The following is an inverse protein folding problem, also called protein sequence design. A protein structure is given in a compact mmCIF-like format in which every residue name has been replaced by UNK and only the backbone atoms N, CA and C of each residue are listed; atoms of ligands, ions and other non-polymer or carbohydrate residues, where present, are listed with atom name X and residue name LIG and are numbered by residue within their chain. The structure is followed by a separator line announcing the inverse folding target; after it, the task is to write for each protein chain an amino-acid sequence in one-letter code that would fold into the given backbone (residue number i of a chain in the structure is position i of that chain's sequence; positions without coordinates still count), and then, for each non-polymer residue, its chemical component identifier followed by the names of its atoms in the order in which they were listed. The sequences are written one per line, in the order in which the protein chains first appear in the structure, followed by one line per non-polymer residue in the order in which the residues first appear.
data_IF_476621519627
#
_entry.id   IF_476621519627
#
_cell.length_a   1.000
_cell.length_b   1.000
_cell.length_c   1.000
_cell.angle_alpha   90.00
_cell.angle_beta   90.00
_cell.angle_gamma   90.00
#
_symmetry.space_group_name_H-M   'P 1'
#
loop_
_entity.id
_entity.type
_entity.pdbx_description
1 polymer ?
#
# COMPACT_ATOMS: atom_id res chain seq x y z
N UNK A 1 24.71 0.17 23.48
CA UNK A 1 24.57 1.56 22.50
C UNK A 1 23.55 0.83 21.47
N UNK A 2 22.13 1.07 21.26
CA UNK A 2 21.62 0.58 20.12
C UNK A 2 21.85 1.21 18.69
N UNK A 3 21.44 0.39 17.64
CA UNK A 3 21.66 0.19 16.47
C UNK A 3 21.51 1.31 15.83
N UNK A 4 19.63 1.73 16.40
CA UNK A 4 19.15 3.24 16.06
C UNK A 4 18.82 3.79 17.41
N UNK A 5 18.69 5.30 16.78
CA UNK A 5 17.74 5.88 18.21
C UNK A 5 16.19 5.97 18.37
N UNK A 6 15.95 5.17 16.94
CA UNK A 6 14.39 4.77 17.22
C UNK A 6 13.91 3.16 16.56
N UNK A 7 12.71 2.66 16.71
CA UNK A 7 12.66 1.37 16.53
C UNK A 7 11.73 1.47 15.01
N UNK A 8 12.82 2.51 14.20
CA UNK A 8 12.29 2.54 12.42
C UNK A 8 10.65 2.63 12.22
N UNK A 9 9.44 2.05 12.71
CA UNK A 9 8.12 2.29 12.42
C UNK A 9 7.62 4.25 12.60
N UNK A 10 6.78 4.08 11.52
CA UNK A 10 6.75 5.68 11.10
C UNK A 10 4.66 5.36 10.66
N UNK A 11 3.93 6.59 11.35
CA UNK A 11 2.91 6.47 11.41
C UNK A 11 2.96 7.24 9.23
N UNK A 12 2.27 6.95 8.55
CA UNK A 12 2.01 8.05 7.31
C UNK A 12 0.46 7.88 6.83
N UNK A 13 0.62 9.25 6.75
CA UNK A 13 -0.74 9.96 6.93
C UNK A 13 -1.09 11.26 5.75
N UNK A 14 -2.14 11.45 4.98
CA UNK A 14 -2.65 12.38 3.99
C UNK A 14 -4.08 11.93 2.95
N UNK A 15 -3.84 12.95 2.14
CA UNK A 15 -5.00 12.05 1.20
C UNK A 15 -5.22 10.81 0.91
N UNK A 16 -4.27 10.29 0.49
CA UNK A 16 -4.39 8.66 0.09
C UNK A 16 -4.91 8.09 1.19
N UNK A 17 -5.28 8.05 2.76
CA UNK A 17 -5.43 7.25 3.88
C UNK A 17 -4.03 7.35 4.77
N UNK A 18 -4.29 6.79 6.06
CA UNK A 18 -3.56 6.29 6.55
C UNK A 18 -3.00 4.49 6.89
N UNK A 19 -1.43 4.98 6.74
CA UNK A 19 -0.54 3.89 6.75
C UNK A 19 0.48 3.56 7.71
N UNK A 20 1.44 2.30 7.29
CA UNK A 20 2.70 2.39 8.39
C UNK A 20 3.99 2.39 7.29
N UNK A 21 4.54 2.86 7.75
CA UNK A 21 6.24 3.08 6.97
C UNK A 21 7.43 2.36 8.05
N UNK A 22 8.48 0.86 7.97
CA UNK A 22 8.92 0.46 7.80
C UNK A 22 10.55 1.06 7.56
N UNK A 23 11.28 2.05 8.54
CA UNK A 23 12.42 2.43 7.78
C UNK A 23 13.72 2.31 8.50
N UNK A 24 13.69 1.12 9.32
CA UNK A 24 14.62 0.71 9.65
C UNK A 24 16.66 0.17 8.59
N UNK A 25 15.49 -0.22 7.49
CA UNK A 25 16.46 -0.87 6.31
C UNK A 25 16.62 -0.18 5.67
N UNK A 26 15.79 1.28 5.43
CA UNK A 26 15.53 2.10 4.06
C UNK A 26 16.65 3.07 4.92
N UNK A 27 18.17 3.27 3.89
CA UNK A 27 19.02 4.22 3.62
C UNK A 27 18.52 5.67 3.40
N UNK A 28 18.58 6.90 4.08
CA UNK A 28 17.86 8.19 4.30
C UNK A 28 17.80 8.79 3.36
N UNK A 29 18.63 8.64 1.73
CA UNK A 29 18.43 9.18 0.65
C UNK A 29 16.98 8.60 0.05
N UNK A 30 16.44 7.14 0.34
CA UNK A 30 14.91 6.60 0.08
C UNK A 30 14.34 6.46 0.52
N UNK A 31 14.19 7.63 1.78
CA UNK A 31 13.29 7.81 2.52
C UNK A 31 11.90 8.74 2.22
N UNK A 32 12.26 9.53 1.04
CA UNK A 32 11.36 10.53 0.63
C UNK A 32 11.54 10.26 -1.02
N UNK A 33 10.17 10.09 -1.67
CA UNK A 33 10.03 9.55 -3.03
C UNK A 33 8.50 10.44 -3.30
N UNK A 34 9.00 11.32 -4.39
CA UNK A 34 8.14 11.70 -5.18
C UNK A 34 8.29 11.53 -7.13
N UNK A 35 7.02 10.30 -6.97
CA UNK A 35 7.25 10.11 -8.41
C UNK A 35 5.88 10.01 -9.01
N UNK A 36 5.44 9.60 -10.31
CA UNK A 36 4.13 9.41 -10.70
C UNK A 36 3.34 7.83 -9.98
N UNK A 37 2.40 7.63 -9.72
CA UNK A 37 1.89 6.46 -9.59
C UNK A 37 1.48 5.71 -10.85
N UNK A 38 2.17 4.00 -10.33
CA UNK A 38 1.82 2.90 -11.03
C UNK A 38 0.61 2.22 -10.70
N UNK A 39 -0.67 2.26 -10.73
CA UNK A 39 -1.41 1.25 -10.26
C UNK A 39 -1.31 0.33 -10.37
N UNK A 40 -2.12 -0.78 -9.74
CA UNK A 40 -1.82 -2.80 -9.67
C UNK A 40 -2.65 -2.58 -8.98
N UNK A 41 -3.51 -3.86 -9.21
CA UNK A 41 -4.91 -4.80 -8.39
C UNK A 41 -4.37 -6.26 -7.98
N UNK A 42 -2.89 -6.11 -8.39
CA UNK A 42 -2.07 -7.78 -7.79
C UNK A 42 -0.82 -7.65 -7.73
N UNK A 43 0.23 -8.21 -7.06
CA UNK A 43 1.26 -8.34 -7.18
C UNK A 43 1.94 -9.30 -8.77
N UNK A 44 0.80 -10.23 -9.17
CA UNK A 44 1.39 -10.24 -9.83
C UNK A 44 1.23 -10.15 -11.43
N UNK A 45 0.57 -8.91 -11.35
CA UNK A 45 0.13 -7.34 -12.64
C UNK A 45 1.69 -6.62 -12.70
N UNK A 46 2.26 -6.53 -11.10
CA UNK A 46 3.35 -5.87 -10.68
C UNK A 46 4.73 -6.43 -11.63
N UNK A 47 4.46 -7.58 -10.95
CA UNK A 47 5.65 -8.79 -11.58
C UNK A 47 5.57 -8.76 -13.07
N UNK A 48 4.43 -9.33 -13.55
CA UNK A 48 4.44 -9.45 -14.87
C UNK A 48 4.91 -7.75 -15.80
N UNK A 49 4.23 -6.75 -15.47
CA UNK A 49 5.26 -5.39 -16.14
C UNK A 49 6.57 -5.13 -15.83
N UNK A 50 7.39 -6.01 -14.49
CA UNK A 50 8.43 -5.71 -14.07
C UNK A 50 9.02 -6.82 -15.34
N UNK A 51 8.80 -8.41 -15.25
CA UNK A 51 9.44 -8.63 -16.59
C UNK A 51 9.17 -8.58 -18.11
N UNK A 52 8.04 -7.79 -18.15
CA UNK A 52 8.23 -7.10 -19.56
C UNK A 52 9.14 -5.66 -19.23
N UNK A 53 9.97 -5.64 -18.92
CA UNK A 53 10.83 -4.20 -18.48
C UNK A 53 9.75 -2.67 -18.69
N UNK A 54 8.85 -2.68 -18.31
CA UNK A 54 8.10 -1.84 -18.32
C UNK A 54 8.01 -0.84 -17.13
N UNK A 55 8.97 -0.89 -16.37
CA UNK A 55 9.50 -0.19 -15.23
C UNK A 55 10.51 0.09 -14.89
N UNK A 56 11.60 0.31 -16.04
CA UNK A 56 12.24 1.02 -15.59
C UNK A 56 12.28 3.19 -15.61
N UNK A 57 11.91 3.44 -14.50
CA UNK A 57 11.59 4.81 -14.34
C UNK A 57 11.22 5.06 -12.72
N UNK A 58 11.53 6.13 -12.45
CA UNK A 58 11.09 6.49 -11.11
C UNK A 58 9.38 6.38 -10.83
N UNK A 59 8.89 5.80 -10.24
CA UNK A 59 7.90 5.53 -9.93
C UNK A 59 7.02 5.23 -8.14
N UNK A 60 5.69 5.57 -8.22
CA UNK A 60 5.67 4.93 -6.79
C UNK A 60 4.59 3.95 -7.05
N UNK A 61 4.91 2.64 -6.81
CA UNK A 61 3.54 0.99 -6.78
C UNK A 61 2.44 1.72 -6.49
N UNK A 62 1.38 1.75 -6.67
CA UNK A 62 0.26 1.58 -6.09
C UNK A 62 -0.32 0.41 -6.38
N UNK A 63 -0.31 -0.72 -4.91
CA UNK A 63 -1.00 -2.08 -4.70
C UNK A 63 -1.99 -1.80 -4.14
N UNK A 64 -3.25 -1.93 -4.95
CA UNK A 64 -4.63 -1.94 -4.40
C UNK A 64 -5.71 -3.17 -4.02
N UNK A 65 -6.46 -3.07 -3.56
CA UNK A 65 -7.34 -4.31 -2.88
C UNK A 65 -6.44 -5.93 -2.39
N UNK A 66 -5.73 -5.53 -1.73
CA UNK A 66 -5.24 -6.30 -0.77
C UNK A 66 -5.58 -6.41 0.57
N UNK A 67 -5.96 -5.23 1.08
CA UNK A 67 -6.71 -5.37 2.10
C UNK A 67 -7.69 -6.22 2.83
N UNK A 68 -8.12 -6.39 4.07
CA UNK A 68 -8.46 -7.78 5.28
C UNK A 68 -9.71 -7.92 4.42
N UNK A 69 -10.30 -6.94 3.72
CA UNK A 69 -11.68 -6.87 3.53
C UNK A 69 -11.79 -7.37 1.86
N UNK A 70 -10.81 -7.26 0.56
CA UNK A 70 -10.74 -7.55 -0.28
C UNK A 70 -10.35 -9.09 -0.68
N UNK A 71 -8.83 -9.29 0.24
CA UNK A 71 -8.52 -10.70 0.03
C UNK A 71 -8.21 -11.41 1.39
N UNK A 72 -8.47 -10.99 2.27
CA UNK A 72 -7.82 -11.47 3.71
C UNK A 72 -6.85 -10.58 4.05
N UNK A 73 -6.30 -10.11 3.42
CA UNK A 73 -5.02 -9.37 3.34
C UNK A 73 -3.46 -10.25 3.54
N UNK A 74 -3.16 -11.07 2.63
CA UNK A 74 -2.05 -11.61 2.04
C UNK A 74 -0.57 -11.25 2.19
N UNK A 75 0.38 -12.00 2.68
CA UNK A 75 1.48 -11.32 2.49
C UNK A 75 2.18 -11.01 0.75
N UNK A 76 2.47 -10.01 0.34
CA UNK A 76 2.55 -9.42 -0.89
C UNK A 76 4.17 -9.70 -0.82
N UNK A 77 4.91 -10.86 -0.83
CA UNK A 77 6.14 -11.50 -0.97
C UNK A 77 6.94 -11.27 -2.03
N UNK A 78 5.98 -11.28 -3.27
CA UNK A 78 6.62 -11.20 -4.42
C UNK A 78 6.83 -9.79 -4.76
N UNK A 79 6.49 -8.85 -3.85
CA UNK A 79 6.74 -7.09 -4.83
C UNK A 79 7.82 -7.04 -4.23
N UNK A 80 8.81 -7.17 -3.47
CA UNK A 80 10.17 -6.68 -2.66
C UNK A 80 11.10 -6.61 -3.72
N UNK A 81 11.21 -7.86 -4.38
CA UNK A 81 12.49 -7.91 -4.97
C UNK A 81 12.57 -7.51 -6.39
N UNK A 82 11.72 -7.10 -7.21
CA UNK A 82 11.25 -6.26 -8.55
C UNK A 82 11.65 -5.05 -7.73
N UNK A 83 11.20 -4.09 -7.20
CA UNK A 83 11.50 -2.94 -6.84
C UNK A 83 12.61 -2.85 -6.06
N UNK A 84 13.33 -3.92 -5.55
CA UNK A 84 14.52 -3.25 -4.90
C UNK A 84 15.70 -3.60 -6.10
N UNK A 85 15.24 -3.82 -7.42
CA UNK A 85 16.34 -4.40 -7.96
C UNK A 85 15.75 -3.06 -9.10
N UNK A 86 15.16 -2.27 -9.32
CA UNK A 86 15.03 -1.04 -9.74
C UNK A 86 15.50 -0.17 -8.91
N UNK A 87 15.19 0.06 -7.19
CA UNK A 87 16.09 1.02 -6.55
C UNK A 87 17.80 1.30 -6.88
N UNK A 88 18.24 -0.88 -6.97
CA UNK A 88 19.62 -0.22 -7.18
C UNK A 88 20.20 0.22 -8.07
N UNK A 89 19.39 0.05 -9.35
CA UNK A 89 19.44 0.52 -10.62
C UNK A 89 19.33 2.57 -10.75
N UNK A 90 18.77 2.56 -9.64
CA UNK A 90 19.26 4.09 -9.77
C UNK A 90 17.92 4.54 -9.49
N UNK A 91 16.81 3.88 -9.90
CA UNK A 91 15.12 4.58 -9.35
C UNK A 91 14.66 4.95 -8.22
N UNK A 92 13.97 5.86 -8.28
CA UNK A 92 13.43 6.55 -7.61
C UNK A 92 12.17 5.66 -7.30
N UNK A 93 12.17 4.89 -6.57
CA UNK A 93 10.77 3.70 -6.30
C UNK A 93 10.41 3.53 -4.94
N UNK A 94 8.92 4.02 -4.40
CA UNK A 94 8.10 3.10 -3.22
C UNK A 94 7.48 2.48 -3.45
N UNK A 95 6.61 2.03 -2.46
CA UNK A 95 5.35 1.10 -2.55
C UNK A 95 4.05 1.89 -1.40
N UNK A 96 3.12 1.56 -1.78
CA UNK A 96 1.84 1.85 -1.05
C UNK A 96 0.83 0.95 -1.71
N UNK A 97 0.76 0.33 -0.39
CA UNK A 97 -0.94 -0.62 -0.40
C UNK A 97 -1.80 -0.94 0.56
N UNK A 98 -2.82 -1.11 0.28
CA UNK A 98 -3.69 -1.59 1.73
C UNK A 98 -4.01 -2.62 2.07
N UNK A 99 -2.72 -4.05 1.53
CA UNK A 99 -2.41 -5.02 1.98
C UNK A 99 -1.66 -5.26 2.85
N UNK A 100 -0.05 -6.35 3.12
CA UNK A 100 0.55 -6.26 4.11
C UNK A 100 1.81 -6.62 3.40
N UNK A 101 3.26 -6.46 3.83
CA UNK A 101 4.40 -7.37 3.51
C UNK A 101 4.93 -8.39 4.56
N UNK A 102 5.55 -9.34 4.38
CA UNK A 102 6.51 -10.35 5.41
C UNK A 102 6.52 -9.70 6.61
N UNK A 103 6.51 -8.84 7.25
CA UNK A 103 7.27 -8.10 8.56
C UNK A 103 8.28 -8.19 8.58
N UNK A 104 9.49 -8.10 7.61
CA UNK A 104 10.52 -7.70 7.26
C UNK A 104 11.05 -6.72 6.79
N UNK A 105 12.22 -5.69 7.49
CA UNK A 105 12.06 -4.62 6.55
C UNK A 105 13.12 -4.63 5.35
N UNK A 106 11.99 -3.98 4.71
CA UNK A 106 13.12 -4.00 3.30
C UNK A 106 13.27 -2.72 2.65
N UNK A 107 14.76 -2.80 1.87
CA UNK A 107 15.36 -1.20 1.65
C UNK A 107 14.64 -0.61 1.02
N UNK A 108 13.38 -1.17 0.26
CA UNK A 108 12.25 0.06 -0.44
C UNK A 108 11.72 1.09 0.47
N UNK A 109 11.02 1.80 0.10
CA UNK A 109 10.49 2.84 1.16
C UNK A 109 9.09 2.06 0.73
N UNK A 110 7.99 1.69 1.97
CA UNK A 110 6.71 1.17 1.72
C UNK A 110 5.51 1.69 2.55
N UNK A 111 4.29 2.45 2.48
CA UNK A 111 3.43 2.05 3.33
C UNK A 111 2.40 1.46 2.67
N UNK A 112 2.29 0.31 4.58
CA UNK A 112 1.79 -0.44 4.40
C UNK A 112 0.68 -0.37 5.11
N UNK A 113 -0.62 -1.09 4.93
CA UNK A 113 -2.01 -1.22 5.48
C UNK A 113 -2.76 -0.03 5.87
N UNK A 114 -2.56 0.56 4.51
CA UNK A 114 -3.41 1.83 3.84
C UNK A 114 -4.75 1.86 4.26
N UNK A 115 -5.58 2.59 5.00
CA UNK A 115 -7.12 2.43 5.10
C UNK A 115 -7.13 4.11 5.70
N UNK A 116 -8.91 4.25 4.92
CA UNK A 116 -9.61 2.65 4.41
C UNK A 116 -8.60 2.23 3.28
N UNK A 117 -8.96 1.03 3.26
CA UNK A 117 -8.74 -0.10 1.70
C UNK A 117 -9.46 0.39 0.74
N UNK A 118 -9.13 0.29 -0.50
CA UNK A 118 -9.93 0.31 -1.96
C UNK A 118 -10.63 -0.63 -1.79
N UNK A 119 -11.51 -2.00 -1.50
CA UNK A 119 -12.47 -2.51 -1.72
C UNK A 119 -13.51 -1.95 -1.03
N UNK A 120 -13.69 -1.05 0.01
CA UNK A 120 -14.36 -0.25 0.91
C UNK A 120 -14.53 1.03 0.57
N UNK A 121 -14.02 1.99 -1.19
CA UNK A 121 -13.88 2.83 -1.69
C UNK A 121 -12.95 3.83 -0.72
N UNK A 122 -12.45 3.43 0.03
CA UNK A 122 -10.57 4.55 0.47
C UNK A 122 -10.13 4.65 -0.92
N UNK A 123 -9.73 5.50 -0.30
CA UNK A 123 -9.08 6.46 -1.05
C UNK A 123 -8.01 6.16 -1.89
N UNK A 124 -7.17 5.17 -1.79
CA UNK A 124 -6.03 4.63 -2.63
C UNK A 124 -6.82 3.85 -3.63
N UNK A 125 -8.19 3.98 -3.66
CA UNK A 125 -9.16 3.14 -4.91
C UNK A 125 -9.29 4.45 -5.75
N UNK A 126 -8.86 5.85 -5.50
CA UNK A 126 -9.14 7.26 -6.19
C UNK A 126 -8.10 7.47 -6.76
N UNK A 127 -6.93 6.43 -6.41
CA UNK A 127 -5.48 6.87 -7.02
C UNK A 127 -5.25 6.50 -8.68
N UNK A 128 -4.93 6.98 -9.54
CA UNK A 128 -4.63 6.77 -10.98
C UNK A 128 -3.89 7.06 -11.63
N UNK A 129 -3.31 6.04 -12.81
CA UNK A 129 -1.54 5.97 -13.25
C UNK A 129 -1.11 7.30 -13.42
N UNK A 130 -0.39 7.81 -13.16
CA UNK A 130 0.35 9.21 -13.72
C UNK A 130 0.37 10.26 -12.63
N UNK A 131 -0.93 9.69 -11.57
CA UNK A 131 -0.82 10.77 -10.56
C UNK A 131 0.64 11.23 -9.66
N UNK A 132 0.81 12.21 -9.16
CA UNK A 132 2.16 12.26 -8.68
C UNK A 132 2.00 12.17 -7.07
N UNK A 133 2.69 11.30 -6.45
CA UNK A 133 2.58 11.11 -5.00
C UNK A 133 3.79 11.42 -4.62
N UNK A 134 3.49 12.42 -3.26
CA UNK A 134 4.49 12.27 -2.37
C UNK A 134 4.63 11.37 -1.72
N UNK A 135 5.63 10.41 -1.15
CA UNK A 135 6.29 9.36 0.36
C UNK A 135 7.16 10.13 0.73
N UNK A 136 6.80 10.73 1.95
CA UNK A 136 7.78 11.10 2.75
C UNK A 136 7.69 10.44 4.16
N UNK A 137 8.50 9.48 4.45
CA UNK A 137 8.98 9.12 6.13
C UNK A 137 9.41 9.47 7.00
N UNK A 138 10.16 10.90 6.11
CA UNK A 138 11.04 11.60 7.72
C UNK A 138 9.80 12.15 8.06
N UNK A 139 8.63 12.72 7.66
CA UNK A 139 7.77 13.47 8.31
C UNK A 139 6.04 12.78 8.26
N UNK A 140 6.01 11.92 7.60
CA UNK A 140 5.08 10.49 8.26
C UNK A 140 4.14 11.31 6.92
N UNK A 141 4.38 11.47 5.59
CA UNK A 141 3.36 11.84 5.10
C UNK A 141 3.03 11.45 3.64
N UNK A 142 1.61 11.09 3.42
CA UNK A 142 1.80 10.15 2.15
C UNK A 142 0.60 11.29 1.56
N UNK A 143 1.04 11.76 0.24
CA UNK A 143 0.50 12.71 -0.27
C UNK A 143 0.24 13.05 -2.20
N UNK A 144 -0.72 13.46 -2.19
CA UNK A 144 -0.76 13.34 -3.84
C UNK A 144 -0.76 15.05 -4.38
N UNK A 145 -0.61 15.03 -5.15
CA UNK A 145 -0.36 16.12 -6.32
C UNK A 145 -1.82 17.12 -7.23
N UNK A 146 -2.80 15.99 -6.87
CA UNK A 146 -4.47 16.29 -7.52
C UNK A 146 -4.61 17.43 -6.80
N UNK A 147 -5.49 18.62 -7.07
CA UNK A 147 -6.24 19.42 -6.61
C UNK A 147 -7.60 18.93 -5.80
N UNK A 148 -7.31 18.97 -4.07
CA UNK A 148 -8.47 18.40 -3.42
C UNK A 148 -9.65 18.04 -3.83
N UNK A 149 -10.46 19.34 -4.73
CA UNK A 149 -11.62 19.02 -4.83
C UNK A 149 -12.07 17.89 -5.91
N UNK A 150 -10.77 17.71 -6.53
CA UNK A 150 -10.99 17.18 -7.84
C UNK A 150 -10.49 15.81 -7.50
N UNK A 151 -9.68 15.41 -6.56
CA UNK A 151 -9.44 14.43 -6.02
C UNK A 151 -10.57 13.56 -5.11
N UNK A 152 -11.07 14.71 -4.29
CA UNK A 152 -12.64 14.03 -3.98
C UNK A 152 -13.42 13.56 -4.40
N UNK A 153 -14.07 14.36 -5.56
CA UNK A 153 -14.88 14.07 -6.59
C UNK A 153 -14.69 13.00 -7.73
N UNK A 154 -13.20 12.36 -7.41
CA UNK A 154 -13.31 11.24 -8.10
C UNK A 154 -13.57 9.74 -7.73
N UNK A 155 -14.51 9.22 -8.42
CA UNK A 155 -15.17 7.95 -8.37
C UNK A 155 -14.08 6.86 -7.83
N UNK A 156 -13.73 6.27 -6.87
CA UNK A 156 -13.45 4.90 -6.38
C UNK A 156 -13.59 3.71 -7.37
N UNK A 157 -12.56 3.15 -8.15
CA UNK A 157 -12.33 2.23 -8.90
C UNK A 157 -13.25 0.89 -8.29
N UNK A 158 -13.98 0.41 -9.29
CA UNK A 158 -14.57 -0.48 -8.75
C UNK A 158 -13.79 -2.00 -7.80
N UNK A 159 -13.55 -2.61 -6.66
CA UNK A 159 -12.85 -3.34 -6.63
C UNK A 159 -14.04 -4.84 -6.97
N UNK A 160 -13.22 -5.58 -8.21
CA UNK A 160 -13.67 -6.47 -8.56
C UNK A 160 -12.90 -7.68 -7.94
N UNK A 161 -13.59 -9.08 -7.27
CA UNK A 161 -12.69 -9.84 -6.88
C UNK A 161 -12.63 -10.37 -7.87
N UNK A 162 -11.08 -10.73 -7.66
CA UNK A 162 -10.21 -11.54 -8.07
C UNK A 162 -10.75 -13.18 -7.93
N UNK A 163 -10.93 -13.81 -8.68
CA UNK A 163 -10.90 -15.46 -8.52
C UNK A 163 -10.94 -16.14 -7.28
N UNK A 164 -10.23 -15.29 -6.74
CA UNK A 164 -10.07 -15.69 -5.04
C UNK A 164 -10.97 -15.49 -4.11
N UNK A 165 -12.60 -14.96 -4.72
CA UNK A 165 -13.63 -15.18 -3.53
C UNK A 165 -13.84 -16.88 -3.25
N UNK A 166 -13.31 -17.67 -4.02
CA UNK A 166 -14.31 -19.26 -3.81
C UNK A 166 -13.14 -19.94 -4.16
N UNK A 167 -13.21 -21.03 -3.38
CA UNK A 167 -12.37 -22.34 -3.37
C UNK A 167 -11.36 -22.43 -2.36
N UNK A 168 -10.67 -23.40 -2.45
CA UNK A 168 -9.76 -24.02 -0.79
C UNK A 168 -10.21 -23.64 0.30
N UNK A 169 -11.80 -23.51 0.46
CA UNK A 169 -12.78 -23.41 1.98
C UNK A 169 -12.45 -21.96 1.72
N UNK A 170 -11.98 -21.16 0.87
CA UNK A 170 -12.27 -19.73 1.15
C UNK A 170 -13.78 -19.54 1.24
N UNK A 171 -14.84 -19.99 0.71
CA UNK A 171 -15.95 -20.02 0.97
C UNK A 171 -16.82 -19.75 2.16
N UNK A 172 -15.76 -20.36 3.38
CA UNK A 172 -16.41 -20.97 4.82
C UNK A 172 -15.91 -19.45 4.96
N UNK A 173 -15.51 -18.69 4.90
CA UNK A 173 -15.02 -17.56 5.81
C UNK A 173 -15.40 -16.47 5.06
N UNK A 174 -16.23 -16.32 3.94
CA UNK A 174 -16.74 -14.91 3.08
C UNK A 174 -17.19 -13.84 3.93
N UNK A 175 -18.08 -14.63 5.26
CA UNK A 175 -18.38 -13.77 6.14
C UNK A 175 -17.59 -12.84 6.74
N UNK A 176 -16.26 -13.61 6.95
CA UNK A 176 -15.40 -12.96 7.97
C UNK A 176 -14.75 -11.55 7.43
N UNK A 177 -14.33 -12.06 6.31
CA UNK A 177 -13.53 -11.52 5.17
C UNK A 177 -14.57 -10.00 4.73
N UNK A 178 -16.01 -10.06 4.51
CA UNK A 178 -16.52 -9.19 4.56
C UNK A 178 -17.39 -7.88 5.68
N UNK A 179 -16.91 -8.90 7.08
CA UNK A 179 -17.13 -8.19 7.95
C UNK A 179 -15.39 -7.64 8.66
N UNK A 180 -14.51 -7.93 8.18
CA UNK A 180 -13.16 -7.04 8.55
C UNK A 180 -13.33 -5.82 8.64
N UNK A 181 -12.92 -5.15 9.88
CA UNK A 181 -12.83 -3.84 9.47
C UNK A 181 -11.17 -3.22 9.33
N UNK A 182 -11.08 -2.07 9.22
CA UNK A 182 -10.10 -1.49 8.86
C UNK A 182 -8.98 -1.78 9.61
N UNK A 183 -7.23 -2.18 8.70
CA UNK A 183 -6.30 -2.77 9.27
C UNK A 183 -5.50 -1.74 10.31
N UNK A 184 -6.04 -0.51 10.41
CA UNK A 184 -6.23 0.26 11.34
C UNK A 184 -6.46 0.29 12.97
N UNK A 185 -7.78 -0.46 12.75
CA UNK A 185 -8.32 -1.03 13.77
C UNK A 185 -8.12 -2.58 14.21
N UNK A 186 -6.83 -2.98 13.82
CA UNK A 186 -6.31 -4.35 13.95
C UNK A 186 -6.99 -5.37 12.80
N UNK A 187 -7.71 -4.84 11.78
CA UNK A 187 -8.77 -5.49 10.85
C UNK A 187 -9.63 -6.42 11.87
N UNK A 188 -10.31 -6.07 13.12
CA UNK A 188 -11.30 -6.80 13.60
C UNK A 188 -12.30 -6.98 13.32
N UNK A 189 -13.10 -8.05 14.04
CA UNK A 189 -14.16 -7.90 13.24
C UNK A 189 -15.38 -7.37 14.48
N UNK A 190 -14.93 -6.99 15.64
CA UNK A 190 -15.84 -6.71 16.60
C UNK A 190 -15.02 -5.57 16.83
N UNK A 191 -16.48 -4.33 17.16
CA UNK A 191 -15.86 -2.89 17.41
C UNK A 191 -15.53 -2.68 18.89
N UNK A 192 -14.13 -3.18 19.20
CA UNK A 192 -13.41 -3.07 20.47
C UNK A 192 -13.84 -1.35 21.07
N UNK A 193 -14.46 -0.79 20.72
CA UNK A 193 -14.74 0.53 21.15
C UNK A 193 -14.30 1.76 21.15
N UNK A 194 -15.16 2.80 20.46
CA UNK A 194 -14.92 4.38 21.44
C UNK A 194 -13.73 4.93 20.72
N UNK A 195 -12.59 5.24 19.44
CA UNK A 195 -11.83 6.16 19.15
C UNK A 195 -11.29 5.97 18.03
N UNK A 196 -11.57 6.53 16.83
CA UNK A 196 -11.47 6.42 15.42
C UNK A 196 -12.41 6.23 14.46
N UNK A 197 -13.87 7.23 14.46
CA UNK A 197 -14.25 7.83 13.47
C UNK A 197 -13.33 8.79 12.70
#
# INVERSE_FOLDING_TARGET
DPFSKDGGLRMMDGPIGLGVSKVSAVKPEHRVVEAPAIVFDSQEALKAAFDAGQLERDFIAIVRFQGPAANGMPELHTLTPPLAVLQDRGFKVALVTDGRMSGASGKVPSAIHVSPEGSRGGPIAKVRDGDVIVFDAERGVLDIKVDPVEFEARSADEYRPNDSGMGLGREMFTYFRELAGPAANGASHFKFSGRGD
#
